data_IF_666222581397
#
_entry.id   IF_666222581397
#
_cell.length_a   1.000
_cell.length_b   1.000
_cell.length_c   1.000
_cell.angle_alpha   90.00
_cell.angle_beta   90.00
_cell.angle_gamma   90.00
#
_symmetry.space_group_name_H-M   'P 1'
#
loop_
_entity.id
_entity.type
_entity.pdbx_description
1 polymer ?
#
# COMPACT_ATOMS: atom_id res chain seq x y z
N UNK A 1 -17.45 -70.23 -39.69
CA UNK A 1 -16.62 -70.05 -40.99
C UNK A 1 -16.05 -68.09 -41.34
N UNK A 2 -14.72 -68.17 -41.69
CA UNK A 2 -13.28 -68.89 -41.48
C UNK A 2 -12.52 -68.23 -40.56
N UNK A 3 -11.50 -68.40 -40.14
CA UNK A 3 -10.84 -69.37 -40.25
C UNK A 3 -9.10 -68.90 -39.66
N UNK A 4 -8.61 -70.22 -38.49
CA UNK A 4 -7.24 -70.81 -38.95
C UNK A 4 -6.15 -70.09 -38.51
N UNK A 5 -5.30 -70.38 -37.74
CA UNK A 5 -4.21 -71.03 -37.76
C UNK A 5 -3.27 -71.12 -38.01
N UNK A 6 -1.80 -71.67 -37.18
CA UNK A 6 -0.28 -71.69 -37.43
C UNK A 6 -0.02 -70.59 -36.88
N UNK A 7 1.05 -70.82 -35.98
CA UNK A 7 2.20 -71.95 -35.88
C UNK A 7 3.09 -71.99 -34.06
N UNK A 8 2.43 -73.33 -33.87
CA UNK A 8 4.28 -73.69 -33.08
C UNK A 8 5.84 -73.45 -33.86
N UNK A 9 6.72 -73.19 -32.83
CA UNK A 9 7.35 -74.11 -31.77
C UNK A 9 9.01 -74.05 -31.68
N UNK A 10 9.48 -73.92 -30.98
CA UNK A 10 10.66 -73.90 -30.34
C UNK A 10 11.10 -74.36 -28.82
N UNK A 11 11.84 -76.01 -28.91
CA UNK A 11 11.67 -76.53 -27.87
C UNK A 11 13.51 -76.47 -28.20
N UNK A 12 14.00 -76.66 -26.17
CA UNK A 12 14.85 -77.69 -25.72
C UNK A 12 15.02 -76.97 -24.07
N UNK A 13 14.61 -78.08 -23.73
CA UNK A 13 15.19 -79.64 -23.22
C UNK A 13 16.58 -78.64 -21.62
N UNK A 14 16.07 -79.12 -20.81
CA UNK A 14 17.05 -79.63 -19.79
C UNK A 14 18.54 -78.90 -19.07
N UNK A 15 18.41 -79.48 -17.63
CA UNK A 15 18.37 -80.09 -16.32
C UNK A 15 19.52 -79.10 -15.27
N UNK A 16 18.47 -79.74 -14.38
CA UNK A 16 18.84 -79.57 -12.87
C UNK A 16 20.76 -79.65 -12.63
N UNK A 17 21.54 -79.10 -12.04
CA UNK A 17 22.84 -79.14 -11.01
C UNK A 17 22.80 -78.28 -10.05
N UNK A 18 22.34 -78.07 -8.91
CA UNK A 18 23.00 -77.54 -7.61
C UNK A 18 23.95 -78.40 -7.00
N UNK A 19 25.52 -78.24 -6.33
CA UNK A 19 25.22 -76.44 -5.57
C UNK A 19 26.82 -76.25 -5.82
N UNK A 20 27.11 -74.91 -5.28
CA UNK A 20 28.13 -74.62 -5.09
C UNK A 20 27.89 -72.88 -3.67
N UNK A 21 28.29 -73.61 -2.53
CA UNK A 21 28.18 -72.23 -1.30
C UNK A 21 29.95 -72.35 -1.63
N UNK A 22 30.25 -70.62 -1.81
CA UNK A 22 31.52 -69.64 -1.35
C UNK A 22 31.23 -68.96 -0.87
N UNK A 23 31.32 -68.57 0.35
CA UNK A 23 31.42 -67.24 1.59
C UNK A 23 31.85 -66.36 0.46
N UNK A 24 31.82 -64.68 0.68
CA UNK A 24 32.17 -63.69 0.44
C UNK A 24 31.51 -62.71 1.58
N UNK A 25 32.09 -62.34 2.54
CA UNK A 25 31.38 -61.02 3.29
C UNK A 25 31.93 -59.81 2.76
N UNK A 26 31.00 -58.82 2.82
CA UNK A 26 30.34 -57.54 2.98
C UNK A 26 29.30 -57.12 2.94
N UNK A 27 29.81 -56.51 4.35
CA UNK A 27 28.96 -55.17 4.95
C UNK A 27 27.60 -54.89 4.69
N UNK A 28 26.59 -54.83 5.74
CA UNK A 28 25.53 -54.53 5.79
C UNK A 28 25.58 -52.71 5.78
N UNK A 29 24.43 -52.36 4.08
CA UNK A 29 24.27 -50.64 4.08
C UNK A 29 23.20 -50.75 5.32
N UNK A 30 22.63 -49.53 5.76
CA UNK A 30 22.04 -49.08 6.49
C UNK A 30 20.78 -49.05 6.46
N UNK A 31 19.70 -49.56 6.41
CA UNK A 31 18.13 -49.38 6.29
C UNK A 31 17.95 -47.91 6.22
N UNK A 32 17.21 -47.56 4.93
CA UNK A 32 16.87 -46.62 4.95
C UNK A 32 15.46 -46.34 5.84
N UNK A 33 15.45 -45.67 6.87
CA UNK A 33 13.74 -45.60 7.65
C UNK A 33 13.21 -44.69 6.79
N UNK A 34 11.99 -45.52 6.21
CA UNK A 34 11.14 -45.09 5.16
C UNK A 34 10.63 -43.73 6.10
N UNK A 35 9.99 -42.86 6.00
CA UNK A 35 8.91 -42.03 6.21
C UNK A 35 8.20 -42.57 7.13
N UNK A 36 6.78 -42.58 8.09
CA UNK A 36 6.07 -43.49 8.21
C UNK A 36 5.08 -42.43 7.63
N UNK A 37 4.03 -43.60 6.72
CA UNK A 37 2.72 -43.17 6.22
C UNK A 37 1.36 -42.51 7.03
N UNK A 38 1.66 -41.61 7.37
CA UNK A 38 0.83 -40.51 7.69
C UNK A 38 -0.51 -39.93 6.64
N UNK A 39 -1.44 -40.97 6.42
CA UNK A 39 -2.65 -40.95 5.58
C UNK A 39 -3.35 -40.44 6.76
N UNK A 40 -3.81 -39.28 7.15
CA UNK A 40 -4.93 -39.40 8.15
C UNK A 40 -6.03 -38.68 7.20
N UNK A 41 -6.92 -38.97 6.46
CA UNK A 41 -7.87 -38.67 5.32
C UNK A 41 -8.82 -37.80 5.63
N UNK A 42 -8.96 -37.18 6.76
CA UNK A 42 -9.76 -35.85 7.41
C UNK A 42 -9.39 -34.49 7.67
N UNK A 43 -7.97 -34.61 7.89
CA UNK A 43 -7.57 -33.08 7.97
C UNK A 43 -8.05 -32.44 6.27
N UNK A 44 -9.05 -31.18 6.72
CA UNK A 44 -9.17 -29.99 5.42
C UNK A 44 -7.74 -29.14 5.19
N UNK A 45 -7.77 -28.51 4.58
CA UNK A 45 -6.80 -27.82 3.47
C UNK A 45 -7.18 -26.52 5.00
N UNK A 46 -8.46 -25.90 5.26
CA UNK A 46 -8.09 -24.67 6.41
C UNK A 46 -7.65 -25.08 7.52
N UNK A 47 -8.20 -26.71 7.87
CA UNK A 47 -7.32 -27.20 9.24
C UNK A 47 -6.02 -27.29 8.84
N UNK A 48 -5.50 -27.43 8.46
CA UNK A 48 -4.04 -27.74 8.13
C UNK A 48 -3.44 -26.13 8.02
N UNK A 49 -4.21 -25.33 7.60
CA UNK A 49 -3.35 -23.77 7.57
C UNK A 49 -3.40 -23.50 9.21
N UNK A 50 -4.80 -23.43 9.98
CA UNK A 50 -4.93 -23.17 11.17
C UNK A 50 -4.17 -23.65 12.51
N UNK A 51 -3.61 -25.09 12.07
CA UNK A 51 -2.44 -25.65 13.04
C UNK A 51 -0.84 -24.89 12.52
N UNK A 52 -1.21 -24.82 11.47
CA UNK A 52 0.29 -23.79 11.15
C UNK A 52 0.11 -22.73 11.80
N UNK A 53 -0.67 -21.61 11.85
CA UNK A 53 -0.86 -20.41 12.20
C UNK A 53 -1.21 -20.57 13.70
N UNK A 54 -1.47 -21.14 14.37
CA UNK A 54 -1.51 -21.77 15.56
C UNK A 54 -0.12 -21.56 16.21
N UNK A 55 0.57 -22.37 15.29
CA UNK A 55 2.57 -22.81 15.57
C UNK A 55 2.81 -21.59 16.32
N UNK A 56 2.72 -20.63 14.83
CA UNK A 56 3.52 -19.44 14.74
C UNK A 56 3.11 -18.11 15.87
N UNK A 57 1.87 -18.22 15.64
CA UNK A 57 1.33 -16.91 17.09
C UNK A 57 1.65 -17.78 18.57
N UNK A 58 1.88 -18.68 18.94
CA UNK A 58 1.90 -19.32 19.75
C UNK A 58 3.97 -18.83 19.95
N UNK A 59 4.66 -19.71 18.72
CA UNK A 59 6.30 -18.81 18.87
C UNK A 59 6.35 -17.47 19.36
N UNK A 60 5.65 -16.41 18.22
CA UNK A 60 6.10 -15.36 18.80
C UNK A 60 5.57 -15.00 19.97
N UNK A 61 4.39 -15.14 21.06
CA UNK A 61 4.55 -14.71 22.06
C UNK A 61 5.12 -15.49 23.32
N UNK A 62 5.85 -16.92 23.07
CA UNK A 62 6.14 -17.24 24.13
C UNK A 62 8.30 -17.33 23.78
N UNK A 63 8.67 -17.38 22.76
CA UNK A 63 10.12 -17.44 22.15
C UNK A 63 10.50 -16.22 21.98
N UNK A 64 11.91 -16.13 21.50
CA UNK A 64 12.72 -14.92 21.56
C UNK A 64 12.42 -14.79 19.91
N UNK A 65 12.19 -13.78 19.39
CA UNK A 65 12.25 -13.24 17.42
C UNK A 65 12.64 -14.60 16.65
N UNK A 66 14.25 -14.40 17.01
CA UNK A 66 15.23 -15.26 16.43
C UNK A 66 14.78 -17.04 15.96
N UNK A 67 14.00 -17.14 17.11
CA UNK A 67 13.69 -18.91 17.12
C UNK A 67 12.29 -19.04 16.29
N UNK A 68 11.51 -17.96 16.12
CA UNK A 68 10.18 -17.73 15.18
C UNK A 68 10.65 -17.93 13.80
N UNK A 69 11.57 -17.07 13.62
CA UNK A 69 12.59 -17.04 12.34
C UNK A 69 13.06 -18.38 11.74
N UNK A 70 13.54 -19.00 12.96
CA UNK A 70 14.55 -20.62 12.48
C UNK A 70 13.50 -21.43 11.73
N UNK A 71 12.10 -21.50 12.98
CA UNK A 71 11.14 -22.34 12.55
C UNK A 71 10.73 -22.05 11.37
N UNK A 72 9.98 -20.81 10.79
CA UNK A 72 9.54 -20.31 10.00
C UNK A 72 11.00 -20.88 8.45
N UNK A 73 12.03 -20.68 8.26
CA UNK A 73 13.11 -21.34 7.74
C UNK A 73 12.97 -22.54 7.81
N UNK A 74 12.64 -23.65 8.62
CA UNK A 74 12.49 -24.71 8.96
C UNK A 74 11.45 -25.42 8.28
N UNK A 75 10.54 -24.46 8.00
CA UNK A 75 8.84 -25.17 7.97
C UNK A 75 9.06 -24.86 6.43
N UNK A 76 9.13 -23.69 5.71
CA UNK A 76 9.34 -23.50 4.43
C UNK A 76 10.30 -23.21 3.59
N UNK A 77 11.31 -23.22 3.77
CA UNK A 77 12.61 -22.62 2.99
C UNK A 77 13.65 -23.52 2.63
N UNK A 78 14.31 -24.43 4.35
CA UNK A 78 14.60 -25.43 4.64
C UNK A 78 14.45 -26.97 5.55
N UNK A 79 13.37 -27.24 4.38
CA UNK A 79 12.82 -28.34 5.33
C UNK A 79 13.94 -29.19 6.38
N UNK A 80 14.07 -28.80 7.67
CA UNK A 80 15.11 -29.65 7.98
C UNK A 80 14.65 -30.22 9.24
N UNK A 81 14.41 -31.33 9.58
CA UNK A 81 14.20 -32.51 10.88
C UNK A 81 15.01 -31.71 12.09
N UNK A 82 14.50 -31.78 13.34
CA UNK A 82 13.36 -32.40 13.53
C UNK A 82 12.17 -31.01 13.79
N UNK A 83 10.95 -31.38 12.82
CA UNK A 83 9.84 -30.10 13.24
C UNK A 83 8.32 -31.38 14.24
N UNK A 84 7.74 -30.33 14.20
CA UNK A 84 6.66 -31.41 14.99
C UNK A 84 5.64 -32.04 13.64
N UNK A 85 5.68 -33.48 14.40
CA UNK A 85 5.03 -34.44 12.97
C UNK A 85 3.34 -33.46 12.87
N UNK A 86 2.61 -33.13 13.48
CA UNK A 86 2.22 -32.21 12.78
C UNK A 86 1.60 -31.58 11.89
N UNK A 87 3.25 -30.60 12.31
CA UNK A 87 3.49 -29.62 11.08
C UNK A 87 3.92 -30.26 9.74
N UNK A 88 4.92 -31.04 9.66
CA UNK A 88 4.91 -31.93 8.70
C UNK A 88 3.65 -32.35 8.16
N UNK A 89 2.62 -33.27 8.95
CA UNK A 89 0.88 -33.53 8.22
C UNK A 89 0.45 -32.20 7.48
N UNK A 90 0.55 -31.51 8.26
CA UNK A 90 -0.69 -30.09 7.98
C UNK A 90 0.41 -29.55 6.47
N UNK A 91 1.58 -29.73 6.39
CA UNK A 91 2.06 -28.98 4.89
C UNK A 91 1.70 -30.03 4.34
N UNK A 92 2.55 -31.60 4.52
CA UNK A 92 1.94 -32.68 3.73
C UNK A 92 0.27 -32.60 3.03
N UNK A 93 -0.72 -32.50 3.83
CA UNK A 93 -2.01 -32.16 2.85
C UNK A 93 -2.09 -30.70 2.31
N UNK A 94 -1.42 -30.09 2.78
CA UNK A 94 -1.66 -28.77 1.93
C UNK A 94 -0.83 -29.23 0.24
N UNK A 95 0.03 -29.69 0.36
CA UNK A 95 1.05 -30.18 -0.71
C UNK A 95 0.18 -30.83 -1.44
N UNK A 96 -0.40 -32.10 -0.76
CA UNK A 96 -1.26 -33.19 -1.58
C UNK A 96 -2.62 -32.78 -2.17
N UNK A 97 -3.20 -31.68 -1.77
CA UNK A 97 -4.17 -30.73 -2.34
C UNK A 97 -3.86 -30.01 -3.48
N UNK A 98 -2.90 -29.92 -4.01
CA UNK A 98 -2.45 -29.34 -5.05
C UNK A 98 -2.94 -28.04 -5.26
N UNK A 99 -3.48 -27.08 -4.13
CA UNK A 99 -3.46 -25.99 -4.06
C UNK A 99 -2.81 -24.74 -3.87
N UNK A 100 -2.30 -23.86 -5.37
CA UNK A 100 -1.10 -23.12 -5.02
C UNK A 100 -1.66 -21.68 -4.51
N UNK A 101 -3.04 -21.83 -4.76
CA UNK A 101 -3.58 -20.45 -4.02
C UNK A 101 -3.48 -20.43 -2.65
N UNK A 102 -4.13 -21.68 -2.22
CA UNK A 102 -3.95 -21.63 -0.62
C UNK A 102 -2.42 -22.06 -0.04
N UNK A 103 -1.54 -22.54 -0.75
CA UNK A 103 -0.45 -22.43 -0.28
C UNK A 103 0.11 -21.01 0.15
N UNK A 104 0.00 -19.98 -1.20
CA UNK A 104 0.41 -18.67 -1.06
C UNK A 104 -0.11 -17.82 0.00
N UNK A 105 -1.65 -17.93 -0.09
CA UNK A 105 -2.44 -16.98 0.99
C UNK A 105 -1.91 -18.07 2.64
N UNK A 106 -1.34 -18.90 2.82
CA UNK A 106 -0.69 -19.39 3.93
C UNK A 106 0.37 -18.55 4.74
N UNK A 107 1.39 -18.93 3.30
CA UNK A 107 2.56 -18.20 3.29
C UNK A 107 2.96 -17.10 3.46
N UNK A 108 2.14 -16.20 2.63
CA UNK A 108 2.07 -14.40 3.26
C UNK A 108 1.38 -14.35 4.58
N UNK A 109 0.67 -14.79 4.67
CA UNK A 109 -0.28 -14.80 6.33
C UNK A 109 1.30 -15.14 7.29
N UNK A 110 1.70 -16.01 7.20
CA UNK A 110 2.80 -16.16 8.41
C UNK A 110 3.91 -15.83 8.74
N UNK A 111 4.24 -14.77 7.10
CA UNK A 111 5.17 -13.54 6.42
C UNK A 111 4.48 -12.52 7.75
N UNK A 112 3.80 -11.95 7.18
CA UNK A 112 3.09 -11.07 8.28
C UNK A 112 2.56 -11.02 9.99
N UNK A 113 2.17 -12.41 10.11
CA UNK A 113 2.66 -13.34 11.47
C UNK A 113 3.86 -12.44 12.45
N UNK A 114 4.96 -12.94 11.56
CA UNK A 114 6.51 -12.65 12.48
C UNK A 114 6.92 -11.35 12.08
N UNK A 115 6.10 -10.34 10.82
CA UNK A 115 6.45 -8.96 10.62
C UNK A 115 6.19 -8.11 11.62
N UNK A 116 4.54 -8.66 11.83
CA UNK A 116 4.10 -7.55 12.63
C UNK A 116 4.84 -7.56 14.23
N UNK A 117 4.62 -8.81 14.82
CA UNK A 117 5.61 -9.16 15.87
C UNK A 117 6.82 -8.04 15.93
N UNK A 118 7.60 -8.39 14.75
CA UNK A 118 9.08 -8.29 14.79
C UNK A 118 9.40 -6.38 14.73
N UNK A 119 8.35 -5.59 13.87
CA UNK A 119 8.43 -4.78 13.69
C UNK A 119 7.48 -3.64 15.13
N UNK A 120 6.91 -4.52 15.95
CA UNK A 120 6.21 -3.82 17.55
C UNK A 120 7.74 -3.70 18.28
N UNK A 121 8.73 -5.13 17.95
CA UNK A 121 9.55 -5.17 18.96
C UNK A 121 10.46 -4.53 18.08
N UNK A 122 10.84 -3.79 17.31
CA UNK A 122 11.93 -2.94 16.80
C UNK A 122 13.25 -3.53 16.17
N UNK A 123 12.76 -5.09 15.56
CA UNK A 123 13.19 -5.86 14.85
C UNK A 123 13.63 -5.86 13.70
N UNK A 124 14.22 -4.52 13.60
CA UNK A 124 13.96 -4.55 11.65
C UNK A 124 14.91 -5.30 10.89
N UNK A 125 15.83 -5.67 11.64
CA UNK A 125 16.79 -6.33 10.64
C UNK A 125 16.55 -7.78 10.42
N UNK A 126 15.72 -8.34 11.43
CA UNK A 126 14.96 -9.72 11.25
C UNK A 126 14.05 -9.61 10.07
N UNK A 127 12.96 -8.39 9.96
CA UNK A 127 12.14 -8.47 8.63
C UNK A 127 13.31 -7.94 7.33
N UNK A 128 14.01 -7.05 7.07
CA UNK A 128 14.75 -7.28 6.25
C UNK A 128 15.36 -8.63 5.49
N UNK A 129 16.30 -9.47 6.50
CA UNK A 129 16.50 -10.89 6.62
C UNK A 129 15.41 -11.69 5.88
N UNK A 130 14.20 -11.31 6.43
CA UNK A 130 13.08 -12.12 6.16
C UNK A 130 12.85 -12.20 3.99
N UNK A 131 12.57 -11.33 3.84
CA UNK A 131 12.63 -10.67 2.54
C UNK A 131 13.74 -10.83 2.12
N UNK A 132 14.92 -10.55 2.18
CA UNK A 132 16.49 -11.25 1.39
C UNK A 132 16.46 -12.71 0.97
N UNK A 133 15.96 -13.19 2.22
CA UNK A 133 15.96 -15.22 2.58
C UNK A 133 15.37 -15.31 1.08
N UNK A 134 13.96 -15.15 1.29
CA UNK A 134 12.83 -15.28 -0.03
C UNK A 134 13.34 -14.98 -0.75
N UNK A 135 13.95 -14.09 -1.28
CA UNK A 135 14.41 -13.63 -2.34
C UNK A 135 15.62 -14.90 -2.89
N UNK A 136 16.37 -15.16 -1.74
CA UNK A 136 17.32 -15.83 -2.60
C UNK A 136 17.18 -17.55 -2.83
N UNK A 137 15.84 -17.48 -2.22
CA UNK A 137 15.08 -19.18 -3.09
C UNK A 137 15.66 -19.33 -4.10
N UNK A 138 15.23 -18.23 -5.04
CA UNK A 138 15.19 -18.29 -6.42
C UNK A 138 16.53 -18.41 -6.92
N UNK A 139 17.85 -18.72 -6.24
CA UNK A 139 18.48 -18.91 -6.77
C UNK A 139 19.21 -20.29 -6.40
N UNK A 140 18.35 -21.51 -5.52
CA UNK A 140 18.96 -22.86 -4.92
C UNK A 140 19.17 -23.76 -6.26
N UNK A 141 19.46 -24.50 -6.90
CA UNK A 141 19.10 -26.20 -6.89
C UNK A 141 18.27 -26.54 -6.72
N UNK A 142 17.40 -27.55 -8.24
CA UNK A 142 16.08 -28.13 -7.61
C UNK A 142 16.81 -29.39 -6.61
N UNK A 143 15.35 -29.51 -5.87
CA UNK A 143 15.49 -30.85 -4.82
C UNK A 143 15.73 -31.89 -5.07
N UNK A 144 15.79 -32.91 -4.50
CA UNK A 144 15.90 -34.47 -5.16
C UNK A 144 14.36 -35.22 -4.41
N UNK A 145 13.69 -34.48 -3.80
CA UNK A 145 12.14 -35.04 -3.42
C UNK A 145 11.53 -34.03 -4.43
N UNK A 146 10.20 -34.97 -4.73
CA UNK A 146 9.51 -34.33 -5.11
C UNK A 146 8.02 -33.16 -4.25
N UNK A 147 8.06 -33.70 -2.90
CA UNK A 147 7.19 -33.08 -2.07
C UNK A 147 7.96 -31.11 -1.85
N UNK A 148 9.63 -31.40 -1.99
CA UNK A 148 10.84 -29.85 -1.69
C UNK A 148 10.53 -29.36 -3.08
N UNK A 149 10.50 -29.78 -4.29
CA UNK A 149 10.71 -29.45 -5.65
C UNK A 149 9.30 -28.63 -6.15
N UNK A 150 7.93 -29.35 -5.58
CA UNK A 150 6.97 -28.34 -5.56
C UNK A 150 6.98 -27.34 -4.59
N UNK A 151 7.07 -27.01 -3.19
CA UNK A 151 7.18 -26.36 -2.77
C UNK A 151 8.23 -25.00 -3.30
N UNK A 152 9.52 -25.53 -4.09
CA UNK A 152 10.53 -24.62 -4.30
C UNK A 152 9.66 -24.15 -5.81
N UNK A 153 8.76 -24.92 -6.43
CA UNK A 153 8.22 -24.15 -7.59
C UNK A 153 7.06 -22.82 -6.97
N UNK A 154 6.21 -23.13 -6.52
CA UNK A 154 5.02 -22.57 -5.13
C UNK A 154 6.45 -21.04 -4.95
N UNK A 155 7.28 -21.13 -4.51
CA UNK A 155 8.11 -20.16 -3.36
C UNK A 155 8.04 -19.21 -4.71
N UNK A 156 9.10 -20.00 -5.93
CA UNK A 156 9.38 -19.42 -6.99
C UNK A 156 8.94 -18.50 -7.36
N UNK A 157 7.26 -19.15 -7.56
CA UNK A 157 6.66 -18.01 -8.78
C UNK A 157 5.57 -17.00 -7.09
N UNK A 158 5.77 -17.09 -6.21
CA UNK A 158 5.72 -16.48 -5.26
C UNK A 158 6.46 -15.25 -4.70
N UNK A 159 7.62 -15.19 -5.32
CA UNK A 159 8.84 -14.19 -5.45
C UNK A 159 8.16 -13.22 -6.74
N UNK A 160 8.00 -13.79 -7.64
CA UNK A 160 7.71 -13.04 -8.90
C UNK A 160 6.14 -12.38 -8.79
N UNK A 161 4.95 -12.29 -7.93
CA UNK A 161 4.28 -12.39 -7.45
C UNK A 161 4.11 -10.98 -6.96
N UNK A 162 2.52 -10.25 -6.99
CA UNK A 162 2.07 -9.27 -6.34
C UNK A 162 2.69 -8.91 -4.96
N UNK A 163 2.15 -10.34 -3.95
CA UNK A 163 2.32 -10.71 -2.66
C UNK A 163 3.50 -10.36 -2.28
N UNK A 164 4.55 -10.24 -2.77
CA UNK A 164 5.97 -10.89 -2.45
C UNK A 164 6.31 -9.07 -2.71
N UNK A 165 5.79 -8.72 -3.76
CA UNK A 165 6.21 -7.10 -3.66
C UNK A 165 5.41 -6.05 -2.51
N UNK A 166 4.02 -7.07 -2.22
CA UNK A 166 3.31 -6.30 -1.04
C UNK A 166 4.56 -6.53 0.10
N UNK A 167 5.24 -7.59 0.52
CA UNK A 167 5.87 -7.67 1.89
C UNK A 167 6.94 -6.62 1.92
N UNK A 168 7.63 -7.04 0.88
CA UNK A 168 8.60 -5.93 0.51
C UNK A 168 8.70 -4.64 0.43
N UNK A 169 7.40 -4.15 0.01
CA UNK A 169 7.39 -2.69 0.20
C UNK A 169 6.78 -2.34 1.66
N UNK A 170 6.28 -3.11 2.08
CA UNK A 170 6.11 -3.20 3.79
C UNK A 170 7.38 -2.81 4.50
N UNK A 171 7.98 -3.49 4.60
CA UNK A 171 9.70 -3.67 5.33
C UNK A 171 10.80 -2.70 4.91
N UNK A 172 10.69 -2.05 3.22
CA UNK A 172 11.23 -0.98 2.76
C UNK A 172 12.03 -0.05 3.16
N UNK A 173 11.36 0.68 4.53
CA UNK A 173 11.55 2.00 4.60
C UNK A 173 12.38 1.83 6.36
N UNK A 174 13.20 0.31 6.70
CA UNK A 174 13.77 -0.15 7.28
C UNK A 174 15.50 -0.14 6.79
N UNK A 175 15.04 -0.48 4.90
CA UNK A 175 16.49 -0.65 4.49
C UNK A 175 17.60 0.78 3.93
N UNK A 176 18.18 0.79 5.08
CA UNK A 176 19.26 2.02 4.70
C UNK A 176 20.29 1.73 3.52
N UNK A 177 20.37 0.70 2.94
CA UNK A 177 21.27 0.58 1.75
C UNK A 177 21.03 0.13 0.70
N UNK A 178 19.53 0.62 -0.09
CA UNK A 178 19.21 0.23 -1.30
C UNK A 178 18.33 1.90 -1.37
N UNK A 179 19.10 1.77 -2.99
CA UNK A 179 18.95 3.43 -3.70
C UNK A 179 17.71 2.78 -4.15
N UNK A 180 16.83 4.22 -3.21
CA UNK A 180 15.21 4.01 -3.04
C UNK A 180 14.63 4.66 -4.46
N UNK A 181 14.25 3.56 -5.20
CA UNK A 181 13.12 3.91 -6.50
C UNK A 181 12.19 5.38 -5.88
N UNK A 182 12.16 6.47 -6.99
CA UNK A 182 11.47 7.82 -6.63
C UNK A 182 9.85 7.39 -6.05
N UNK A 183 9.56 6.24 -6.09
CA UNK A 183 8.02 5.76 -5.24
C UNK A 183 8.36 5.63 -4.49
N UNK A 184 9.40 5.15 -3.74
CA UNK A 184 9.50 5.54 -2.23
C UNK A 184 8.80 6.24 -1.33
N UNK A 185 9.51 7.27 -1.64
CA UNK A 185 9.09 8.62 -0.97
C UNK A 185 7.41 8.51 -0.87
N UNK A 186 6.77 8.23 -1.48
CA UNK A 186 5.04 7.93 -1.97
C UNK A 186 4.68 6.69 -1.43
N UNK A 187 5.22 6.04 -0.48
CA UNK A 187 4.74 4.85 -0.23
C UNK A 187 3.83 5.07 0.65
N UNK A 188 3.17 5.59 1.64
CA UNK A 188 1.96 5.81 2.40
C UNK A 188 1.04 5.41 1.44
N UNK A 189 0.73 5.96 0.24
CA UNK A 189 -0.29 5.79 -0.66
C UNK A 189 -0.20 4.80 -1.28
N UNK A 190 1.07 4.30 -1.67
CA UNK A 190 0.71 2.45 -2.17
C UNK A 190 0.62 1.35 -1.13
N UNK A 191 0.52 1.95 -0.18
CA UNK A 191 -0.23 0.99 1.24
C UNK A 191 -1.33 0.97 1.57
N UNK A 192 -1.81 2.02 0.54
CA UNK A 192 -3.37 2.79 0.60
C UNK A 192 -4.13 0.96 -0.28
N UNK A 193 -3.33 0.94 -1.45
CA UNK A 193 -3.47 -0.35 -2.61
C UNK A 193 -3.89 -1.42 -1.46
N UNK A 194 -2.81 -1.77 -0.01
CA UNK A 194 -2.86 -2.97 0.45
C UNK A 194 -4.26 -3.16 1.44
N UNK A 195 -4.69 -1.77 2.21
CA UNK A 195 -5.11 -1.77 3.56
C UNK A 195 -6.58 -1.82 2.84
N UNK A 196 -6.94 -1.10 1.70
CA UNK A 196 -8.10 -1.11 0.86
C UNK A 196 -8.49 -2.55 0.48
N UNK A 197 -7.39 -3.60 0.04
CA UNK A 197 -7.75 -4.42 -0.60
C UNK A 197 -8.68 -5.76 0.27
N UNK A 198 -10.44 -6.09 -0.22
CA UNK A 198 -11.02 -6.90 0.77
C UNK A 198 -10.18 -7.78 0.84
N UNK A 199 -9.46 -8.40 -0.19
CA UNK A 199 -8.86 -9.13 -0.84
C UNK A 199 -8.00 -9.49 0.34
N UNK A 200 -7.21 -9.01 1.37
CA UNK A 200 -6.12 -9.00 2.03
C UNK A 200 -6.80 -9.31 3.61
N UNK A 201 -5.83 -9.67 4.16
CA UNK A 201 -6.39 -10.45 5.32
C UNK A 201 -6.58 -9.14 6.37
N UNK A 202 -7.59 -9.36 7.24
CA UNK A 202 -7.56 -8.74 8.36
C UNK A 202 -6.19 -7.51 8.94
N UNK A 203 -5.37 -8.71 8.99
CA UNK A 203 -4.02 -8.17 9.83
C UNK A 203 -3.21 -7.45 8.77
N UNK A 204 -3.46 -7.93 7.55
CA UNK A 204 -2.54 -7.16 6.45
C UNK A 204 -3.04 -5.67 6.52
N UNK A 205 -4.51 -5.88 6.40
CA UNK A 205 -4.67 -4.56 6.24
C UNK A 205 -4.74 -3.23 7.42
N UNK A 206 -4.89 -3.71 8.36
CA UNK A 206 -4.45 -2.97 10.04
C UNK A 206 -2.97 -2.50 9.55
N UNK A 207 -1.84 -3.78 9.57
CA UNK A 207 -0.70 -3.67 9.21
C UNK A 207 -0.34 -2.40 8.56
N UNK A 208 -0.93 -2.41 7.15
CA UNK A 208 -0.47 -1.63 6.07
C UNK A 208 -1.58 0.03 6.47
N UNK A 209 -2.35 0.12 7.39
CA UNK A 209 -3.19 1.34 7.36
C UNK A 209 -2.26 1.73 8.83
N UNK A 210 -1.75 1.03 10.05
CA UNK A 210 -0.97 1.77 10.95
C UNK A 210 0.53 2.50 10.15
N UNK A 211 1.39 1.28 9.41
CA UNK A 211 2.59 2.29 8.53
C UNK A 211 2.04 3.52 7.86
N UNK A 212 1.20 3.39 7.20
CA UNK A 212 0.69 4.18 6.02
C UNK A 212 0.49 6.01 7.21
N UNK A 213 0.03 5.38 8.40
CA UNK A 213 -0.71 6.54 9.29
C UNK A 213 0.62 7.09 9.78
N UNK A 214 1.95 6.25 9.91
CA UNK A 214 3.17 6.56 10.75
C UNK A 214 3.84 7.24 10.22
N UNK A 215 3.67 6.92 8.58
CA UNK A 215 4.87 8.03 7.48
C UNK A 215 3.80 9.18 7.46
N UNK A 216 2.91 9.50 6.82
CA UNK A 216 2.21 10.47 6.83
C UNK A 216 2.13 11.53 8.27
N UNK A 217 2.57 10.75 9.40
CA UNK A 217 2.67 11.59 10.48
C UNK A 217 3.93 12.45 10.96
N UNK A 218 4.82 11.67 10.41
CA UNK A 218 6.60 11.86 10.26
C UNK A 218 6.39 12.78 9.39
N UNK A 219 6.17 12.66 8.34
CA UNK A 219 5.97 13.84 7.07
C UNK A 219 5.76 14.70 7.75
N UNK A 220 4.39 15.30 8.40
CA UNK A 220 3.78 16.19 8.58
C UNK A 220 4.80 16.91 9.95
N UNK A 221 5.35 16.12 11.18
CA UNK A 221 5.42 16.84 11.92
C UNK A 221 7.30 17.53 11.63
N UNK A 222 7.70 16.51 10.61
CA UNK A 222 8.88 17.39 9.80
C UNK A 222 8.47 18.59 9.02
N UNK A 223 7.48 18.82 8.36
CA UNK A 223 7.07 20.01 7.69
C UNK A 223 6.41 20.75 8.72
N UNK A 224 5.74 20.86 9.72
CA UNK A 224 6.02 21.97 10.65
C UNK A 224 7.13 22.04 11.49
N UNK A 225 8.10 21.51 11.31
CA UNK A 225 9.64 21.72 11.86
C UNK A 225 10.33 22.39 11.03
N UNK A 226 10.43 22.33 9.82
CA UNK A 226 10.85 22.69 8.43
C UNK A 226 10.26 24.10 8.41
N UNK A 227 8.70 24.55 8.17
CA UNK A 227 8.28 25.63 8.15
C UNK A 227 8.79 26.56 9.87
N UNK A 228 9.00 26.20 10.89
CA UNK A 228 9.30 26.86 11.92
C UNK A 228 10.88 27.34 11.99
N UNK A 229 11.48 26.55 11.32
CA UNK A 229 12.98 26.73 11.30
C UNK A 229 13.89 27.07 10.49
N UNK A 230 12.81 27.17 9.64
CA UNK A 230 13.69 27.93 7.64
C UNK A 230 13.60 29.18 7.72
N UNK A 231 12.58 29.82 8.68
CA UNK A 231 12.22 31.23 8.74
C UNK A 231 12.64 32.22 10.20
N UNK A 232 13.26 31.35 11.43
CA UNK A 232 13.76 31.67 11.99
C UNK A 232 14.89 32.49 12.51
N UNK A 233 15.28 33.64 12.89
CA UNK A 233 16.22 34.32 12.83
C UNK A 233 17.36 33.55 13.98
N UNK A 234 16.81 32.93 14.80
CA UNK A 234 17.57 31.68 16.01
C UNK A 234 18.46 30.91 15.16
N UNK A 235 18.16 30.77 13.95
CA UNK A 235 18.16 29.26 13.23
C UNK A 235 18.41 29.40 11.67
N UNK A 236 19.60 30.71 11.34
CA UNK A 236 19.50 31.38 10.02
C UNK A 236 21.34 30.53 9.78
N UNK A 237 21.88 29.86 10.08
CA UNK A 237 23.39 28.98 10.17
C UNK A 237 23.49 28.00 10.04
N UNK A 238 21.85 27.17 10.25
CA UNK A 238 21.81 25.53 9.92
C UNK A 238 21.10 25.16 8.79
N UNK A 239 21.90 24.56 7.82
CA UNK A 239 20.96 23.84 6.75
C UNK A 239 19.97 22.94 7.69
N UNK A 240 18.76 23.16 7.27
CA UNK A 240 17.77 22.39 7.40
C UNK A 240 17.45 21.30 6.62
N UNK A 241 16.64 19.92 7.13
CA UNK A 241 16.19 19.11 6.46
C UNK A 241 14.64 19.30 5.56
N UNK A 242 14.45 19.89 4.26
CA UNK A 242 13.52 20.09 4.14
C UNK A 242 12.73 18.53 3.58
N UNK A 243 11.68 18.10 4.48
CA UNK A 243 10.76 16.64 3.92
C UNK A 243 10.21 16.80 2.13
N UNK A 244 10.32 17.91 1.59
CA UNK A 244 9.44 17.80 0.71
C UNK A 244 11.01 17.96 -0.69
N UNK A 245 10.55 17.22 -2.05
CA UNK A 245 11.43 17.58 -3.15
C UNK A 245 11.42 18.87 -3.48
N UNK A 246 10.59 19.55 -3.17
CA UNK A 246 10.50 21.28 -4.03
C UNK A 246 11.73 22.46 -3.37
N UNK A 247 12.03 21.61 -2.39
CA UNK A 247 13.27 22.55 -2.21
C UNK A 247 12.81 23.92 -1.81
N UNK A 248 13.18 25.19 -2.14
CA UNK A 248 12.69 26.48 -1.43
C UNK A 248 11.56 26.84 -1.63
N UNK A 249 10.93 26.45 -2.99
CA UNK A 249 10.01 26.90 -3.38
C UNK A 249 8.54 26.00 -2.75
N UNK A 250 8.95 24.78 -1.51
CA UNK A 250 7.83 24.51 -0.49
C UNK A 250 7.29 25.62 0.27
N UNK A 251 8.22 26.34 0.94
CA UNK A 251 7.79 27.46 1.55
C UNK A 251 6.88 28.48 0.76
N UNK A 252 7.31 28.87 -0.35
CA UNK A 252 6.74 29.82 -1.44
C UNK A 252 5.12 29.18 -1.99
N UNK A 253 5.18 27.95 -1.48
CA UNK A 253 4.07 27.24 -1.90
C UNK A 253 3.19 27.23 -0.52
N UNK A 254 3.45 26.78 0.41
CA UNK A 254 2.98 27.27 1.70
C UNK A 254 2.43 28.36 1.72
N UNK A 255 2.74 29.29 1.66
CA UNK A 255 2.45 30.62 1.58
C UNK A 255 1.68 30.94 0.54
N UNK A 256 1.70 30.62 -0.46
CA UNK A 256 0.46 30.71 -1.26
C UNK A 256 -0.95 30.42 -0.96
N UNK A 257 -0.71 28.65 -0.61
CA UNK A 257 -1.60 27.92 -0.18
C UNK A 257 -2.54 28.54 1.21
N UNK A 258 -1.69 28.99 2.01
CA UNK A 258 -2.12 29.67 3.28
C UNK A 258 -2.76 31.50 2.92
N UNK A 259 -2.25 31.68 1.98
CA UNK A 259 -2.86 33.09 1.49
C UNK A 259 -4.48 32.87 0.62
N UNK A 260 -4.27 32.09 -0.44
CA UNK A 260 -5.36 31.90 -1.09
C UNK A 260 -6.88 31.09 -0.28
N UNK A 261 -6.60 30.90 0.75
CA UNK A 261 -7.66 31.18 1.91
C UNK A 261 -8.79 32.18 1.50
N UNK A 262 -8.31 33.45 1.04
CA UNK A 262 -8.99 34.19 1.47
C UNK A 262 -9.46 35.15 3.00
N UNK A 263 -10.76 35.38 2.75
CA UNK A 263 -11.34 35.32 4.54
C UNK A 263 -11.69 34.50 5.27
N UNK A 264 -12.34 33.71 4.35
CA UNK A 264 -12.64 32.35 5.07
C UNK A 264 -11.59 30.71 4.58
N UNK A 265 -11.09 30.23 5.72
CA UNK A 265 -10.29 29.38 5.72
C UNK A 265 -10.85 28.11 5.14
N UNK A 266 -10.71 27.43 4.06
CA UNK A 266 -10.61 26.34 3.31
C UNK A 266 -11.75 25.40 4.25
N UNK A 267 -11.74 25.04 5.74
CA UNK A 267 -12.20 24.33 6.43
C UNK A 267 -13.34 25.02 6.99
N UNK A 268 -13.67 26.24 7.15
CA UNK A 268 -14.92 27.18 7.73
C UNK A 268 -15.86 27.06 6.13
N UNK A 269 -14.99 27.19 5.01
CA UNK A 269 -15.85 27.33 3.73
C UNK A 269 -16.46 25.62 3.95
N UNK A 270 -15.68 24.51 3.91
CA UNK A 270 -16.40 23.43 3.70
C UNK A 270 -17.55 22.95 4.62
N UNK A 271 -17.41 23.39 5.86
CA UNK A 271 -18.24 23.81 6.84
C UNK A 271 -19.83 24.37 6.62
N UNK A 272 -19.72 25.69 6.14
CA UNK A 272 -20.33 26.70 5.60
C UNK A 272 -21.30 25.78 4.61
N UNK A 273 -20.77 25.34 3.70
CA UNK A 273 -21.33 24.56 2.14
C UNK A 273 -22.26 23.40 2.56
N UNK A 274 -21.45 22.86 3.44
CA UNK A 274 -21.89 21.36 4.53
C UNK A 274 -23.68 21.64 5.06
N UNK A 275 -23.20 23.17 5.98
CA UNK A 275 -24.32 23.14 6.41
C UNK A 275 -25.91 23.98 5.43
N UNK A 276 -25.47 24.87 4.36
CA UNK A 276 -26.32 25.20 3.25
C UNK A 276 -26.75 23.92 2.69
N UNK A 277 -26.05 22.79 2.79
CA UNK A 277 -26.56 21.90 1.46
C UNK A 277 -27.43 20.52 2.77
N UNK A 278 -28.21 21.15 4.11
CA UNK A 278 -28.80 20.69 4.89
C UNK A 278 -30.33 21.12 3.70
N UNK A 279 -30.85 20.03 3.97
CA UNK A 279 -32.45 19.54 3.21
C UNK A 279 -32.61 20.27 2.00
N UNK A 280 -31.89 20.44 1.12
CA UNK A 280 -31.61 20.49 -0.28
C UNK A 280 -31.91 18.88 -0.95
N UNK A 281 -32.47 19.32 -2.28
CA UNK A 281 -32.55 18.28 -3.77
C UNK A 281 -30.88 17.97 -4.22
N UNK A 282 -30.58 16.73 -4.50
CA UNK A 282 -29.32 16.36 -4.85
C UNK A 282 -28.70 17.50 -6.34
N UNK A 283 -29.78 18.09 -7.18
CA UNK A 283 -29.58 19.22 -8.05
C UNK A 283 -29.20 19.81 -7.57
N UNK A 284 -29.66 20.54 -6.68
CA UNK A 284 -29.14 21.71 -5.91
C UNK A 284 -28.06 21.38 -5.58
N UNK A 285 -27.61 20.61 -4.41
CA UNK A 285 -26.17 20.04 -4.28
C UNK A 285 -25.23 20.16 -5.11
N UNK A 286 -25.52 19.71 -6.39
CA UNK A 286 -24.89 19.73 -7.47
C UNK A 286 -24.01 20.99 -8.11
N UNK A 287 -25.64 22.25 -7.91
CA UNK A 287 -24.92 22.96 -8.69
C UNK A 287 -24.23 24.02 -7.60
N UNK A 288 -24.17 23.74 -6.35
CA UNK A 288 -23.82 24.27 -4.86
C UNK A 288 -22.10 23.89 -4.82
N UNK A 289 -22.11 22.59 -5.13
CA UNK A 289 -20.73 21.95 -5.39
C UNK A 289 -20.11 22.67 -6.20
N UNK A 290 -20.45 22.85 -7.65
CA UNK A 290 -19.59 23.87 -8.39
C UNK A 290 -19.63 25.03 -7.41
N UNK A 291 -19.71 25.75 -7.16
CA UNK A 291 -20.16 26.84 -6.90
C UNK A 291 -18.69 27.16 -5.67
N UNK A 292 -19.06 26.21 -4.42
CA UNK A 292 -17.89 25.86 -3.92
C UNK A 292 -16.57 25.64 -4.18
N UNK A 293 -16.68 24.95 -5.20
CA UNK A 293 -14.92 24.35 -5.91
C UNK A 293 -14.19 24.86 -6.48
N UNK A 294 -14.98 26.26 -7.10
CA UNK A 294 -14.75 27.57 -7.19
C UNK A 294 -14.75 28.21 -6.72
N UNK A 295 -15.27 28.93 -5.33
CA UNK A 295 -14.80 30.10 -4.57
C UNK A 295 -13.61 30.47 -4.53
N UNK A 296 -13.53 31.21 -4.71
CA UNK A 296 -11.79 32.13 -4.82
C UNK A 296 -10.84 31.84 -5.80
N UNK A 297 -11.18 31.30 -6.73
CA UNK A 297 -10.50 30.62 -8.09
C UNK A 297 -10.36 31.85 -9.01
N UNK A 298 -9.56 32.39 -9.16
CA UNK A 298 -9.32 33.86 -10.17
C UNK A 298 -10.19 32.98 -11.73
N UNK A 299 -10.75 33.49 -12.61
CA UNK A 299 -11.46 33.55 -13.72
C UNK A 299 -10.12 33.53 -14.88
N UNK A 300 -9.53 32.23 -15.23
CA UNK A 300 -8.85 32.88 -16.66
C UNK A 300 -9.73 31.61 -17.57
N UNK A 301 -8.76 31.28 -18.55
CA UNK A 301 -9.69 30.41 -19.78
C UNK A 301 -9.28 29.30 -19.39
N UNK A 302 -7.93 28.61 -18.71
CA UNK A 302 -7.99 27.35 -18.23
C UNK A 302 -8.86 27.00 -17.05
N UNK A 303 -8.91 27.55 -16.08
CA UNK A 303 -10.04 27.61 -15.24
C UNK A 303 -11.84 27.33 -15.30
N UNK A 304 -11.63 28.23 -16.82
CA UNK A 304 -13.08 27.80 -17.50
C UNK A 304 -13.35 26.62 -17.50
N UNK A 305 -12.27 25.70 -18.11
CA UNK A 305 -12.21 24.66 -19.37
C UNK A 305 -12.69 23.49 -18.58
N UNK A 306 -11.85 24.12 -17.19
CA UNK A 306 -11.71 23.23 -15.84
C UNK A 306 -13.20 22.62 -15.35
N UNK A 307 -13.81 24.00 -15.22
CA UNK A 307 -15.39 24.10 -14.74
C UNK A 307 -16.43 23.68 -15.17
N UNK A 308 -16.01 24.00 -16.87
CA UNK A 308 -17.00 23.35 -18.19
C UNK A 308 -17.03 21.62 -17.37
N UNK A 309 -15.74 21.51 -18.09
CA UNK A 309 -15.86 19.66 -17.34
C UNK A 309 -15.95 19.38 -16.38
N UNK A 310 -16.41 20.00 -15.01
CA UNK A 310 -16.41 19.11 -13.89
C UNK A 310 -17.92 19.56 -13.64
N UNK A 311 -18.41 20.41 -14.69
CA UNK A 311 -20.29 20.91 -14.61
C UNK A 311 -20.66 19.59 -15.74
N UNK A 312 -20.11 18.99 -16.74
CA UNK A 312 -20.64 18.09 -17.45
C UNK A 312 -20.56 16.77 -16.34
N UNK A 313 -19.49 16.58 -15.99
CA UNK A 313 -19.10 15.00 -14.96
C UNK A 313 -20.46 15.66 -13.88
N UNK A 314 -20.29 16.98 -13.27
CA UNK A 314 -21.75 16.60 -12.25
C UNK A 314 -23.02 16.45 -12.96
N UNK A 315 -23.45 16.89 -14.20
CA UNK A 315 -24.69 16.79 -14.50
C UNK A 315 -25.18 15.54 -15.44
N UNK A 316 -23.87 14.62 -15.90
CA UNK A 316 -24.30 13.30 -15.83
C UNK A 316 -24.19 12.20 -14.91
N UNK A 317 -23.49 12.65 -13.38
CA UNK A 317 -23.78 11.93 -11.99
C UNK A 317 -25.14 12.28 -11.63
N UNK A 318 -25.57 10.60 -11.92
CA UNK A 318 -26.91 10.38 -11.02
C UNK A 318 -28.56 11.39 -11.86
N UNK A 319 -28.52 11.47 -12.73
CA UNK A 319 -29.78 11.95 -13.30
C UNK A 319 -30.39 12.09 -12.25
N UNK A 320 -31.02 10.64 -12.66
CA UNK A 320 -32.57 9.76 -12.27
C UNK A 320 -33.27 9.92 -11.13
N UNK A 321 -32.27 10.59 -9.91
CA UNK A 321 -32.24 11.16 -8.64
C UNK A 321 -32.21 12.71 -7.90
N UNK A 322 -32.13 13.44 -9.43
CA UNK A 322 -31.73 14.72 -9.01
C UNK A 322 -33.14 15.62 -8.04
N UNK A 323 -34.03 15.03 -8.14
CA UNK A 323 -34.95 15.56 -7.04
C UNK A 323 -35.36 15.04 -5.86
N UNK A 324 -34.51 14.23 -5.42
CA UNK A 324 -34.54 13.13 -4.16
C UNK A 324 -33.77 14.29 -3.09
N UNK A 325 -33.82 14.03 -1.74
CA UNK A 325 -33.34 14.37 -1.12
C UNK A 325 -31.92 14.27 -1.12
N UNK A 326 -30.95 15.03 -0.71
CA UNK A 326 -29.86 15.06 -0.42
C UNK A 326 -29.11 14.70 0.75
N UNK A 327 -28.31 13.29 0.91
CA UNK A 327 -27.64 12.62 1.74
C UNK A 327 -26.38 12.84 1.96
N UNK A 328 -25.75 11.85 3.10
CA UNK A 328 -24.36 11.72 3.53
C UNK A 328 -23.82 10.52 2.34
N UNK A 329 -24.64 9.78 2.15
CA UNK A 329 -24.52 8.64 0.57
C UNK A 329 -24.37 8.99 -0.41
N UNK A 330 -25.23 10.28 -1.19
CA UNK A 330 -24.84 10.79 -2.08
C UNK A 330 -23.66 11.90 -2.18
N UNK A 331 -23.70 12.35 -1.15
CA UNK A 331 -21.90 13.51 -0.60
C UNK A 331 -20.69 12.51 -1.10
N UNK A 332 -20.61 11.37 -0.56
CA UNK A 332 -19.53 10.22 -0.38
C UNK A 332 -19.35 9.40 -1.97
N UNK A 333 -20.87 9.38 -2.25
CA UNK A 333 -20.41 8.89 -4.28
C UNK A 333 -20.33 10.26 -4.84
N UNK A 334 -20.90 11.24 -5.02
CA UNK A 334 -20.27 12.22 -5.73
C UNK A 334 -19.12 12.58 -5.87
N UNK A 335 -18.30 12.57 -4.26
CA UNK A 335 -17.64 13.06 -4.34
C UNK A 335 -15.70 11.84 -4.66
N UNK A 336 -16.22 10.83 -4.27
CA UNK A 336 -15.07 9.53 -5.04
C UNK A 336 -15.27 9.66 -6.89
N UNK A 337 -16.69 10.04 -6.92
CA UNK A 337 -16.63 9.80 -8.66
C UNK A 337 -15.93 10.80 -9.01
N UNK A 338 -15.81 12.43 -8.69
CA UNK A 338 -15.35 13.53 -8.87
C UNK A 338 -13.51 12.81 -8.89
N UNK A 339 -13.24 12.52 -8.05
CA UNK A 339 -11.71 11.97 -7.57
C UNK A 339 -11.44 11.22 -8.67
N UNK A 340 -12.19 10.54 -8.85
CA UNK A 340 -12.07 9.26 -9.79
C UNK A 340 -11.52 9.76 -11.20
N UNK A 341 -13.07 10.36 -11.72
CA UNK A 341 -12.52 11.37 -12.46
C UNK A 341 -11.78 12.15 -13.07
N UNK A 342 -11.18 12.71 -11.75
CA UNK A 342 -9.67 14.03 -12.07
C UNK A 342 -8.83 13.77 -11.32
N UNK A 343 -8.63 11.87 -11.77
CA UNK A 343 -7.24 10.78 -11.50
C UNK A 343 -7.09 9.88 -12.25
N UNK A 344 -8.02 8.87 -12.09
CA UNK A 344 -7.51 7.62 -12.54
C UNK A 344 -8.56 7.05 -13.13
N UNK A 345 -8.93 6.48 -14.44
CA UNK A 345 -9.93 5.77 -14.89
C UNK A 345 -9.72 4.18 -14.29
N UNK A 346 -11.24 3.44 -15.21
CA UNK A 346 -11.42 2.19 -14.58
C UNK A 346 -10.25 1.28 -14.75
N UNK A 347 -9.27 1.34 -15.94
CA UNK A 347 -8.09 0.72 -16.19
C UNK A 347 -6.93 0.58 -15.44
N UNK A 348 -6.71 1.19 -14.44
CA UNK A 348 -5.98 2.13 -13.62
C UNK A 348 -5.09 3.35 -14.52
N UNK A 349 -5.23 3.32 -15.32
CA UNK A 349 -4.54 4.51 -16.19
C UNK A 349 -5.19 6.12 -15.42
N UNK A 350 -4.42 7.23 -16.23
CA UNK A 350 -4.88 8.11 -15.50
C UNK A 350 -5.84 8.75 -16.40
N UNK A 351 -6.98 9.69 -16.44
CA UNK A 351 -7.52 10.34 -16.54
C UNK A 351 -7.08 11.50 -17.67
N UNK A 352 -7.67 11.53 -18.97
CA UNK A 352 -7.10 12.58 -19.79
C UNK A 352 -7.69 14.36 -19.31
N UNK A 353 -8.32 14.52 -18.19
CA UNK A 353 -8.76 15.05 -17.49
C UNK A 353 -7.19 15.33 -16.60
N UNK A 354 -6.74 14.27 -15.82
CA UNK A 354 -5.67 14.17 -14.58
C UNK A 354 -4.49 14.73 -15.80
N UNK A 355 -4.20 14.26 -16.79
CA UNK A 355 -2.57 14.69 -17.87
C UNK A 355 -3.18 16.09 -17.99
N UNK A 356 -4.32 16.58 -18.45
CA UNK A 356 -4.48 17.92 -18.80
C UNK A 356 -4.11 19.29 -17.50
N UNK A 357 -4.68 18.48 -16.48
CA UNK A 357 -3.91 19.24 -14.98
C UNK A 357 -2.58 19.20 -14.65
N UNK A 358 -2.32 18.09 -14.90
CA UNK A 358 -1.16 17.52 -13.94
C UNK A 358 0.23 18.34 -15.09
N UNK A 359 -0.02 18.56 -16.29
CA UNK A 359 1.39 18.90 -17.43
C UNK A 359 0.52 20.26 -17.66
N UNK A 360 -0.46 20.98 -18.25
CA UNK A 360 -0.96 21.72 -18.60
C UNK A 360 -1.08 22.98 -17.68
N UNK A 361 -1.50 22.76 -16.55
CA UNK A 361 -1.98 23.28 -15.41
C UNK A 361 -1.07 23.50 -14.27
N UNK A 362 -1.50 24.26 -13.08
CA UNK A 362 -0.51 25.02 -12.05
C UNK A 362 -1.27 23.40 -11.23
N UNK A 363 -0.27 22.75 -10.63
CA UNK A 363 -0.46 21.33 -9.66
C UNK A 363 -1.51 21.53 -8.53
N UNK A 364 -1.12 22.96 -8.49
CA UNK A 364 -1.62 23.34 -7.19
C UNK A 364 -3.31 23.54 -7.30
N UNK A 365 -3.85 23.81 -8.11
CA UNK A 365 -5.11 23.97 -9.13
C UNK A 365 -5.88 22.72 -8.63
N UNK A 366 -5.47 21.70 -8.84
CA UNK A 366 -5.85 20.40 -9.44
C UNK A 366 -5.69 20.02 -7.13
N UNK A 367 -4.45 20.19 -6.39
CA UNK A 367 -3.94 20.35 -5.49
C UNK A 367 -5.54 20.32 -4.46
N UNK A 368 -5.53 21.72 -4.66
CA UNK A 368 -6.78 22.10 -3.96
C UNK A 368 -8.49 22.04 -4.12
N UNK A 369 -8.38 21.68 -5.47
CA UNK A 369 -9.57 21.35 -5.35
C UNK A 369 -10.09 19.53 -4.65
N UNK A 370 -8.90 18.71 -5.18
CA UNK A 370 -9.21 17.81 -4.06
C UNK A 370 -8.60 17.89 -2.95
N UNK A 371 -8.30 18.67 -2.37
CA UNK A 371 -8.31 19.07 -0.87
C UNK A 371 -9.54 19.69 -0.20
N UNK A 372 -10.54 20.44 -1.34
CA UNK A 372 -11.72 20.80 -1.37
C UNK A 372 -12.99 19.71 -1.11
N UNK A 373 -12.59 19.24 -2.34
CA UNK A 373 -13.27 17.63 -2.11
C UNK A 373 -13.07 16.92 -0.79
N UNK A 374 -11.98 16.16 -0.75
CA UNK A 374 -11.51 15.42 1.28
C UNK A 374 -12.54 16.70 2.29
N UNK A 375 -12.23 17.65 2.18
CA UNK A 375 -13.22 18.71 3.18
C UNK A 375 -14.62 18.49 3.92
N UNK A 376 -15.13 18.43 2.56
CA UNK A 376 -16.47 17.91 2.39
C UNK A 376 -16.96 16.64 2.46
N UNK A 377 -16.09 15.60 2.08
CA UNK A 377 -16.60 14.29 2.41
C UNK A 377 -14.81 13.53 3.06
N UNK A 378 -14.73 13.81 4.53
CA UNK A 378 -13.49 13.41 4.81
C UNK A 378 -13.28 11.71 4.50
N UNK A 379 -14.46 11.05 4.34
CA UNK A 379 -14.35 9.69 4.41
C UNK A 379 -13.80 9.17 2.48
N UNK A 380 -14.39 10.33 1.38
CA UNK A 380 -13.80 9.96 0.45
C UNK A 380 -11.52 10.65 0.34
N UNK A 381 -11.24 10.80 1.47
CA UNK A 381 -9.65 10.80 1.83
C UNK A 381 -9.16 9.06 1.09
N UNK A 382 -9.64 8.40 2.18
CA UNK A 382 -9.21 6.45 1.45
C UNK A 382 -9.01 6.39 0.05
N UNK A 383 -10.23 7.06 -0.88
CA UNK A 383 -10.12 6.83 -1.87
C UNK A 383 -9.91 7.49 -2.82
N UNK A 384 -9.25 8.45 -2.48
CA UNK A 384 -8.06 9.84 -2.83
C UNK A 384 -6.68 9.11 -3.16
N UNK A 385 -6.37 8.36 -1.56
CA UNK A 385 -5.14 7.65 -1.80
C UNK A 385 -5.08 6.51 -2.50
N UNK A 386 -5.68 5.68 -2.56
CA UNK A 386 -6.18 4.79 -3.35
C UNK A 386 -6.34 4.98 -5.05
N UNK A 387 -6.97 6.52 -5.44
CA UNK A 387 -6.58 6.71 -6.63
C UNK A 387 -4.68 7.08 -7.31
N UNK A 388 -4.24 7.37 -6.18
CA UNK A 388 -2.93 8.38 -6.61
C UNK A 388 -2.07 6.92 -6.20
N UNK A 389 -2.10 5.63 -4.97
CA UNK A 389 -1.20 4.74 -5.71
C UNK A 389 -1.54 4.14 -7.05
N UNK A 390 -3.03 3.80 -7.32
CA UNK A 390 -3.04 3.48 -9.14
C UNK A 390 -1.93 4.34 -9.82
N UNK A 391 -1.95 5.26 -10.05
CA UNK A 391 -1.37 6.58 -10.86
C UNK A 391 0.30 6.25 -10.20
N UNK A 392 0.97 6.51 -9.33
CA UNK A 392 2.39 5.65 -8.78
C UNK A 392 2.17 4.43 -9.46
N UNK A 393 1.70 3.62 -9.05
CA UNK A 393 2.02 2.07 -9.85
C UNK A 393 1.69 2.38 -11.69
N UNK A 394 1.35 2.88 -12.21
CA UNK A 394 0.91 3.52 -13.66
C UNK A 394 2.64 4.02 -14.31
N UNK A 395 2.97 4.97 -13.00
CA UNK A 395 4.34 5.75 -13.61
C UNK A 395 5.80 4.93 -13.57
N UNK A 396 5.13 3.72 -12.63
CA UNK A 396 6.78 3.16 -11.57
C UNK A 396 7.90 2.93 -12.20
N UNK A 397 7.69 2.70 -13.53
CA UNK A 397 8.65 1.76 -15.05
C UNK A 397 8.83 2.82 -15.38
N UNK A 398 8.92 4.27 -15.18
CA UNK A 398 9.33 5.71 -16.11
C UNK A 398 10.44 5.97 -14.34
N UNK A 399 11.77 6.54 -15.51
CA UNK A 399 12.71 7.29 -14.85
C UNK A 399 11.48 8.09 -13.89
N UNK A 400 12.61 9.01 -12.77
CA UNK A 400 12.15 10.16 -12.21
C UNK A 400 12.27 11.51 -12.55
N UNK A 401 13.19 11.35 -13.83
CA UNK A 401 13.50 12.79 -14.75
C UNK A 401 11.78 12.85 -15.43
N UNK A 402 11.82 11.75 -15.93
CA UNK A 402 10.62 11.62 -16.84
C UNK A 402 9.17 11.75 -16.23
N UNK A 403 9.22 11.73 -14.81
CA UNK A 403 7.97 11.43 -13.72
C UNK A 403 8.07 12.88 -12.93
N UNK A 404 8.71 13.97 -13.31
CA UNK A 404 8.97 14.99 -12.65
C UNK A 404 7.73 16.33 -12.93
N UNK A 405 7.16 16.11 -13.41
CA UNK A 405 5.83 16.81 -13.54
C UNK A 405 4.76 15.89 -12.64
N UNK A 406 4.65 14.63 -12.36
CA UNK A 406 3.92 13.83 -11.38
C UNK A 406 3.95 14.18 -10.23
N UNK A 407 5.92 13.67 -10.10
CA UNK A 407 6.49 14.18 -8.93
C UNK A 407 6.04 15.34 -7.83
N UNK A 408 6.48 16.36 -8.86
CA UNK A 408 5.89 17.66 -8.27
C UNK A 408 4.50 17.90 -7.79
N UNK A 409 3.63 16.98 -8.63
CA UNK A 409 2.19 17.28 -8.76
C UNK A 409 1.75 16.31 -7.18
N UNK A 410 2.71 15.19 -6.90
CA UNK A 410 2.38 14.45 -5.48
C UNK A 410 3.07 15.39 -4.39
N UNK A 411 3.90 16.43 -4.49
CA UNK A 411 4.44 17.00 -3.72
C UNK A 411 3.79 18.18 -3.11
N UNK A 412 2.70 18.78 -3.81
CA UNK A 412 1.70 19.79 -3.56
C UNK A 412 0.71 19.15 -3.33
N UNK A 413 0.19 17.91 -3.95
CA UNK A 413 -0.85 17.20 -2.96
C UNK A 413 -0.48 17.07 -1.36
N UNK A 414 0.56 16.68 -1.04
CA UNK A 414 1.19 16.11 0.31
C UNK A 414 0.95 17.40 0.96
N UNK A 415 1.49 18.47 0.76
CA UNK A 415 1.35 19.87 1.26
C UNK A 415 0.45 20.10 1.97
N UNK A 416 -0.51 20.40 0.66
CA UNK A 416 -1.91 20.78 0.65
C UNK A 416 -2.99 19.97 1.60
N UNK A 417 -2.85 18.73 1.52
CA UNK A 417 -3.42 18.21 2.41
C UNK A 417 -2.63 18.11 3.61
N UNK A 418 -1.69 18.11 3.63
CA UNK A 418 -1.18 18.29 5.15
C UNK A 418 -1.23 19.54 5.68
N UNK A 419 -1.37 20.34 4.85
CA UNK A 419 -1.64 21.71 5.99
C UNK A 419 -2.87 22.09 6.47
N UNK A 420 -4.21 21.35 6.02
CA UNK A 420 -5.30 21.24 6.09
C UNK A 420 -5.92 19.99 6.83
N UNK A 421 -4.54 19.11 7.05
CA UNK A 421 -4.90 17.82 8.07
C UNK A 421 -5.34 18.34 9.41
N UNK A 422 -5.74 17.09 10.33
CA UNK A 422 -5.94 17.24 11.63
C UNK A 422 -4.42 17.58 12.32
N UNK A 423 -4.88 17.75 13.44
CA UNK A 423 -4.21 18.12 14.41
C UNK A 423 -2.67 19.64 14.40
N UNK A 424 -2.47 20.12 13.25
CA UNK A 424 -1.72 20.80 13.24
C UNK A 424 -1.96 22.54 12.33
N UNK A 425 -2.28 23.33 13.06
CA UNK A 425 -2.82 24.55 12.59
C UNK A 425 -1.22 25.64 11.85
N UNK A 426 -1.37 26.01 10.22
CA UNK A 426 -0.57 26.94 10.03
C UNK A 426 -1.30 27.81 9.65
N UNK A 427 -0.52 29.05 10.19
CA UNK A 427 -1.15 30.22 10.22
C UNK A 427 0.46 30.90 9.76
N UNK A 428 -0.40 32.09 8.64
CA UNK A 428 0.73 33.09 8.06
C UNK A 428 0.58 34.52 8.84
N UNK A 429 1.90 34.72 9.48
CA UNK A 429 1.60 36.09 10.16
C UNK A 429 2.86 37.26 9.18
N UNK A 430 2.16 38.20 9.04
CA UNK A 430 2.67 39.23 8.07
C UNK A 430 3.52 40.11 9.36
N UNK A 431 5.61 39.88 9.13
CA UNK A 431 5.98 41.14 9.54
C UNK A 431 6.19 42.65 9.54
N UNK A 432 5.60 42.80 8.59
CA UNK A 432 5.86 44.39 8.38
C UNK A 432 4.74 45.18 9.57
N UNK A 433 5.36 45.90 9.88
CA UNK A 433 4.99 47.18 10.44
C UNK A 433 4.03 48.44 9.88
N UNK A 434 4.30 48.35 8.97
CA UNK A 434 3.13 48.86 8.17
C UNK A 434 1.44 48.50 7.85
N UNK A 435 0.83 48.90 9.21
CA UNK A 435 -0.37 49.37 9.21
C UNK A 435 -0.88 50.51 8.15
N UNK A 436 -1.20 50.37 6.88
CA UNK A 436 -1.80 51.17 6.27
C UNK A 436 -2.91 50.71 4.82
N UNK A 437 -3.70 50.52 5.65
CA UNK A 437 -4.99 50.87 4.32
C UNK A 437 -4.76 50.65 2.78
N UNK A 438 -4.58 49.73 2.21
CA UNK A 438 -4.52 49.16 0.72
C UNK A 438 -4.66 47.89 0.40
N UNK A 439 -5.63 47.08 0.46
CA UNK A 439 -5.63 44.94 0.13
C UNK A 439 -4.94 45.67 -1.62
N UNK A 440 -3.82 44.86 -1.50
CA UNK A 440 -3.97 44.27 -3.37
C UNK A 440 -2.70 43.29 -3.07
N UNK A 441 -1.65 43.44 -2.48
CA UNK A 441 -0.77 42.97 -2.82
C UNK A 441 0.62 42.35 -1.19
N UNK A 442 0.08 41.16 -0.65
CA UNK A 442 0.67 40.79 0.62
C UNK A 442 1.83 40.64 -0.24
N UNK A 443 3.00 40.88 0.19
CA UNK A 443 4.96 40.86 0.11
C UNK A 443 5.02 39.06 0.67
N UNK A 444 4.60 38.26 -0.04
CA UNK A 444 5.32 36.82 0.87
C UNK A 444 6.56 36.72 1.25
N UNK A 445 7.66 37.85 1.05
CA UNK A 445 8.88 37.81 1.77
C UNK A 445 8.72 38.40 2.83
N UNK A 446 7.74 39.06 3.44
CA UNK A 446 7.42 39.81 4.52
C UNK A 446 6.61 39.07 4.95
N UNK A 447 5.88 37.84 4.86
CA UNK A 447 4.89 36.92 5.80
C UNK A 447 6.07 35.54 6.37
N UNK A 448 5.31 35.18 7.40
CA UNK A 448 6.21 33.90 7.93
C UNK A 448 5.19 33.15 8.48
N UNK A 449 5.50 31.70 8.28
CA UNK A 449 4.87 30.39 8.57
C UNK A 449 5.21 30.03 10.14
N UNK A 450 4.03 30.06 10.76
CA UNK A 450 3.74 29.56 12.35
C UNK A 450 3.00 28.21 12.38
N UNK A 451 3.65 26.81 12.87
CA UNK A 451 2.62 25.67 12.73
C UNK A 451 2.36 25.69 14.20
N UNK A 452 1.48 25.32 14.60
CA UNK A 452 1.15 24.98 16.16
C UNK A 452 0.01 23.65 16.14
N UNK A 453 0.62 23.01 17.42
CA UNK A 453 -0.52 21.93 17.55
C UNK A 453 -2.20 22.23 18.16
N UNK A 454 -2.92 21.41 17.28
CA UNK A 454 -4.63 22.25 17.53
C UNK A 454 -4.57 21.59 19.35
N UNK A 455 -5.07 22.29 19.65
CA UNK A 455 -5.44 21.64 21.25
C UNK A 455 -6.77 20.47 21.06
N UNK A 456 -6.41 19.60 21.83
CA UNK A 456 -7.18 18.26 21.98
C UNK A 456 -8.39 19.06 22.76
N UNK A 457 -9.84 18.89 21.40
CA UNK A 457 -11.08 19.39 21.79
C UNK A 457 -11.32 18.20 23.48
N UNK A 458 -11.24 18.11 24.03
CA UNK A 458 -11.70 17.18 25.27
C UNK A 458 -13.27 16.72 24.96
N UNK A 459 -13.75 15.84 23.67
CA UNK A 459 -15.03 15.10 23.87
C UNK A 459 -15.64 15.84 25.34
N UNK A 460 -16.62 16.06 25.32
CA UNK A 460 -17.71 16.57 26.37
C UNK A 460 -18.11 14.92 26.46
N UNK A 461 -18.06 14.48 27.29
CA UNK A 461 -18.88 12.77 27.31
C UNK A 461 -20.46 13.10 27.17
#
# INVERSE_FOLDING_TARGET
MPSQDFSSQAETKESKVLPAVTNNILTEAPETKSLPQLNNPGLTIYAAQDIIYKFFIHHINNSKPELAWQEFKNLFIEPIAPLEAKLIQAMHTIIVCNDETEFNNLFKRCCYILLNNWISQRQYQLALELVATIREITLAEPAAENFLQILRVWLRKFVSSKDYEEIKLFVSKYDNLVETHWTARYQPYLLAAQYLDAKNTPEERETARVLSQQLKDKYKFELAMYTSRSESAAFKFKTYYNPTLLGDEALRLIKIILINRGSLSYPTLANLFLNQSQYITYKQFKQGLIKYSFYYTEVNDYTAIVQTKIIEILELTHPEIDEESFNSSLLLRTCNHLIKCLTVENSGEPTALFRLFATQLNPLILAILMLKIILISPHSRMHLELCFAKLIQYYQDNSAEECQWFINFLEVCQIALTIYGENVQYNLVNMSDKYHQEELFIDLNNCRVFSQQKPLKKDQD
#
